data_IF_470545693866
#
_entry.id   IF_470545693866
#
_cell.length_a   1.000
_cell.length_b   1.000
_cell.length_c   1.000
_cell.angle_alpha   90.00
_cell.angle_beta   90.00
_cell.angle_gamma   90.00
#
_symmetry.space_group_name_H-M   'P 1'
#
loop_
_entity.id
_entity.type
_entity.pdbx_description
1 polymer ?
#
# COMPACT_ATOMS: atom_id res chain seq x y z
N UNK A 1 18.29 -2.28 -12.67
CA UNK A 1 16.60 -1.16 -11.97
C UNK A 1 16.90 -1.86 -10.11
N UNK A 2 17.27 -1.09 -9.64
CA UNK A 2 16.78 -1.42 -7.63
C UNK A 2 15.53 -2.13 -7.48
N UNK A 3 15.52 -3.07 -6.66
CA UNK A 3 14.53 -3.90 -5.67
C UNK A 3 13.85 -2.69 -4.61
N UNK A 4 13.16 -1.24 -5.10
CA UNK A 4 12.59 -1.16 -4.22
C UNK A 4 10.67 -1.58 -3.35
N UNK A 5 10.80 -0.55 -2.74
CA UNK A 5 9.73 -0.50 -1.72
C UNK A 5 8.10 -0.94 -2.91
N UNK A 6 8.50 0.23 -3.50
CA UNK A 6 7.23 0.25 -5.07
C UNK A 6 6.60 -0.77 -5.59
N UNK A 7 7.87 -2.37 -6.00
CA UNK A 7 7.54 -3.39 -6.35
C UNK A 7 6.39 -3.61 -5.63
N UNK A 8 6.10 -3.46 -4.70
CA UNK A 8 4.99 -4.35 -3.78
C UNK A 8 3.75 -4.18 -4.54
N UNK A 9 3.50 -2.64 -5.03
CA UNK A 9 2.36 -2.47 -5.43
C UNK A 9 1.80 -2.82 -6.61
N UNK A 10 2.91 -3.73 -7.46
CA UNK A 10 2.37 -3.99 -8.59
C UNK A 10 2.33 -5.67 -8.57
N UNK A 11 1.79 -6.31 -9.36
CA UNK A 11 -0.02 -5.49 -10.21
C UNK A 11 -1.10 -5.23 -9.14
N UNK A 12 -1.60 -4.05 -9.66
CA UNK A 12 -2.45 -3.30 -8.92
C UNK A 12 -3.53 -4.59 -8.49
N UNK A 13 -4.21 -4.45 -7.07
CA UNK A 13 -5.72 -4.99 -6.58
C UNK A 13 -7.11 -5.41 -7.70
N UNK A 14 -7.55 -6.29 -8.22
CA UNK A 14 -8.38 -6.11 -9.33
C UNK A 14 -9.62 -5.38 -8.54
N UNK A 15 -9.87 -5.01 -7.11
CA UNK A 15 -11.07 -4.72 -6.44
C UNK A 15 -10.99 -4.11 -5.74
N UNK A 16 -11.55 -2.68 -5.43
CA UNK A 16 -11.19 -1.46 -4.45
C UNK A 16 -12.33 -1.50 -3.47
N UNK A 17 -12.40 -0.59 -2.70
CA UNK A 17 -13.55 -0.12 -1.76
C UNK A 17 -13.85 0.82 -2.21
N UNK A 18 -13.31 2.39 -2.58
CA UNK A 18 -14.07 3.74 -3.56
C UNK A 18 -12.95 4.20 -4.50
N UNK A 19 -13.77 5.04 -5.04
CA UNK A 19 -13.16 5.40 -6.27
C UNK A 19 -11.81 5.79 -6.01
N UNK A 20 -11.51 6.56 -4.90
CA UNK A 20 -10.44 7.22 -4.58
C UNK A 20 -8.68 6.18 -4.43
N UNK A 21 -9.21 4.99 -3.89
CA UNK A 21 -8.59 3.96 -3.43
C UNK A 21 -7.30 3.81 -4.68
N UNK A 22 -7.82 3.67 -5.63
CA UNK A 22 -6.53 3.27 -6.94
C UNK A 22 -5.70 4.30 -6.87
N UNK A 23 -5.67 5.57 -6.95
CA UNK A 23 -5.31 6.79 -6.61
C UNK A 23 -4.08 6.99 -5.70
N UNK A 24 -4.57 6.64 -4.24
CA UNK A 24 -3.79 6.32 -3.01
C UNK A 24 -2.96 5.49 -3.05
N UNK A 25 -3.25 4.33 -4.14
CA UNK A 25 -2.37 2.77 -4.03
C UNK A 25 -1.09 3.41 -4.77
N UNK A 26 -1.36 3.78 -6.10
CA UNK A 26 -0.36 5.02 -6.97
C UNK A 26 0.08 5.86 -6.14
N UNK A 27 -0.52 6.74 -5.49
CA UNK A 27 0.40 8.09 -4.72
C UNK A 27 1.24 7.08 -3.66
N UNK A 28 1.00 6.21 -2.97
CA UNK A 28 1.73 5.25 -1.75
C UNK A 28 2.73 4.52 -2.73
N UNK A 29 2.64 4.10 -3.92
CA UNK A 29 3.83 3.25 -4.18
C UNK A 29 4.66 4.36 -5.06
N UNK A 30 4.33 5.58 -5.60
CA UNK A 30 5.28 6.95 -5.85
C UNK A 30 5.90 7.25 -5.03
N UNK A 31 5.61 7.25 -3.62
CA UNK A 31 6.65 7.29 -2.41
C UNK A 31 7.22 6.57 -2.03
N UNK A 32 7.56 5.25 -2.17
CA UNK A 32 8.13 4.43 -2.41
C UNK A 32 9.22 3.91 -3.26
N UNK A 33 9.30 4.63 -4.07
CA UNK A 33 10.23 4.77 -5.53
C UNK A 33 11.78 5.39 -4.70
N UNK A 34 12.62 3.91 -5.35
CA UNK A 34 13.61 4.10 -4.52
C UNK A 34 14.17 3.95 -3.09
N UNK A 35 13.07 4.00 -2.29
CA UNK A 35 13.17 3.37 -0.78
C UNK A 35 13.46 1.80 -0.98
N UNK A 36 14.66 0.94 -0.01
CA UNK A 36 14.98 -0.31 -0.19
C UNK A 36 14.02 -0.82 0.78
N UNK A 37 13.64 -1.93 0.15
CA UNK A 37 12.34 -3.09 0.96
C UNK A 37 13.01 -3.03 2.60
N UNK A 38 12.42 -3.32 3.75
CA UNK A 38 12.52 -3.10 5.08
C UNK A 38 12.95 -4.70 5.65
N UNK A 39 13.67 -4.50 6.67
CA UNK A 39 14.50 -5.97 7.22
C UNK A 39 13.00 -6.89 7.68
N UNK A 40 11.86 -6.36 8.02
CA UNK A 40 10.64 -6.97 8.71
C UNK A 40 9.47 -6.55 8.04
N UNK A 41 8.65 -7.76 8.54
CA UNK A 41 7.12 -7.37 7.73
C UNK A 41 6.68 -6.08 8.84
N UNK A 42 7.06 -5.79 10.18
CA UNK A 42 6.49 -4.83 11.34
C UNK A 42 7.23 -3.67 10.77
N UNK A 43 8.09 -3.81 10.29
CA UNK A 43 8.80 -1.98 10.05
C UNK A 43 8.14 -1.90 8.67
N UNK A 44 7.14 -2.92 7.59
CA UNK A 44 6.90 -2.44 6.55
C UNK A 44 5.33 -2.41 6.67
N UNK A 45 4.79 -2.66 7.53
CA UNK A 45 3.50 -2.27 8.16
C UNK A 45 3.27 -0.83 9.01
N UNK A 46 4.57 -0.49 9.62
CA UNK A 46 4.51 0.59 10.19
C UNK A 46 4.93 1.82 8.76
N UNK A 47 5.49 1.44 8.35
CA UNK A 47 6.15 2.56 7.11
C UNK A 47 4.60 2.73 6.26
N UNK A 48 3.87 1.91 5.28
CA UNK A 48 2.37 1.76 5.13
C UNK A 48 1.35 2.53 5.76
N UNK A 49 1.24 2.16 7.50
CA UNK A 49 0.07 3.25 8.16
C UNK A 49 0.64 4.49 8.09
N UNK A 50 2.31 4.72 8.12
CA UNK A 50 2.50 6.11 8.66
C UNK A 50 2.18 6.61 6.96
N UNK A 51 2.61 6.03 5.88
CA UNK A 51 2.37 6.74 4.60
C UNK A 51 1.02 6.87 4.43
N UNK A 52 0.02 6.06 4.64
CA UNK A 52 -1.44 6.03 4.99
C UNK A 52 -1.67 7.72 5.46
N UNK A 53 -1.25 7.81 6.73
CA UNK A 53 -1.67 9.24 7.48
C UNK A 53 -1.36 10.11 6.53
N UNK A 54 0.09 9.99 6.17
CA UNK A 54 0.83 11.32 6.12
C UNK A 54 -0.16 11.63 4.69
N UNK A 55 -0.75 10.83 3.56
CA UNK A 55 -1.17 11.03 2.33
C UNK A 55 -2.34 11.42 2.65
N UNK A 56 -3.21 10.76 3.57
CA UNK A 56 -4.71 10.74 3.94
C UNK A 56 -5.53 12.12 4.60
N UNK A 57 -4.00 11.95 5.70
CA UNK A 57 -4.75 13.32 6.90
C UNK A 57 -5.13 12.47 8.00
N UNK A 58 -5.31 10.97 7.63
CA UNK A 58 -6.24 10.21 8.90
C UNK A 58 -5.45 8.78 9.06
N UNK A 59 -5.57 8.23 10.28
CA UNK A 59 -4.83 7.13 10.36
C UNK A 59 -6.21 5.78 9.92
N UNK A 60 -5.40 4.67 9.75
CA UNK A 60 -6.96 3.59 9.30
C UNK A 60 -8.15 3.66 10.39
N UNK A 61 -7.40 3.83 11.72
CA UNK A 61 -8.96 3.45 12.67
C UNK A 61 -9.82 4.71 12.69
N UNK A 62 -9.35 5.56 11.73
CA UNK A 62 -10.36 6.44 11.26
C UNK A 62 -11.78 5.55 10.98
N UNK A 63 -12.80 6.81 10.63
CA UNK A 63 -14.17 6.72 9.87
C UNK A 63 -13.51 5.42 9.05
N UNK A 64 -15.31 4.62 8.52
CA UNK A 64 -14.93 3.51 7.36
C UNK A 64 -14.97 4.54 5.92
N UNK A 65 -15.56 5.33 5.89
CA UNK A 65 -15.04 6.00 4.40
C UNK A 65 -14.43 7.84 5.15
N UNK A 66 -14.14 8.35 4.04
CA UNK A 66 -13.65 9.71 4.07
C UNK A 66 -13.15 10.26 2.72
N UNK A 67 -12.94 11.72 2.43
CA UNK A 67 -12.92 12.09 1.27
C UNK A 67 -11.30 12.86 1.29
N UNK A 68 -10.72 12.56 -0.09
CA UNK A 68 -9.58 13.21 -0.64
C UNK A 68 -9.70 13.91 -1.89
N UNK A 69 -10.01 14.93 -1.40
CA UNK A 69 -9.84 16.18 -2.41
C UNK A 69 -8.87 15.82 -3.79
N UNK A 70 -7.76 15.32 -3.18
CA UNK A 70 -6.91 15.32 -4.50
C UNK A 70 -7.17 14.28 -5.63
N UNK A 71 -7.35 13.26 -4.85
CA UNK A 71 -7.91 12.22 -5.63
C UNK A 71 -9.86 11.80 -6.15
N UNK A 72 -10.38 13.36 -6.06
CA UNK A 72 -11.63 13.60 -6.59
C UNK A 72 -11.65 14.34 -8.07
N UNK A 73 -11.98 13.27 -9.06
CA UNK A 73 -11.48 13.95 -10.51
C UNK A 73 -13.30 14.18 -10.70
N UNK A 74 -14.49 13.75 -10.02
CA UNK A 74 -15.63 14.52 -10.41
C UNK A 74 -17.01 13.09 -9.96
N UNK A 75 -18.06 13.72 -9.50
CA UNK A 75 -19.07 12.78 -9.26
C UNK A 75 -19.05 12.65 -7.54
N UNK A 76 -20.42 12.09 -7.21
CA UNK A 76 -20.54 12.20 -6.09
C UNK A 76 -19.52 11.11 -4.75
N UNK A 77 -19.09 10.47 -5.77
CA UNK A 77 -18.25 9.42 -4.68
C UNK A 77 -16.90 9.36 -5.09
N UNK A 78 -16.25 10.16 -5.65
CA UNK A 78 -14.79 10.69 -6.28
C UNK A 78 -13.95 10.95 -5.21
N UNK A 79 -12.11 10.69 -5.14
CA UNK A 79 -11.77 10.73 -4.09
C UNK A 79 -12.52 10.13 -2.95
N UNK A 80 -12.69 8.97 -3.09
CA UNK A 80 -13.60 8.67 -1.34
C UNK A 80 -12.88 7.16 -1.46
N UNK A 81 -12.17 7.59 0.52
CA UNK A 81 -10.98 6.20 0.81
C UNK A 81 -11.76 5.27 1.02
N UNK A 82 -11.71 3.89 1.46
CA UNK A 82 -12.53 3.16 2.67
C UNK A 82 -11.31 2.70 3.23
N UNK A 83 -11.41 3.01 4.41
CA UNK A 83 -10.28 2.59 5.74
C UNK A 83 -10.31 0.92 5.90
N UNK A 84 -11.88 0.43 5.69
CA UNK A 84 -11.97 -1.37 5.59
C UNK A 84 -11.37 -1.94 4.34
N UNK A 85 -10.99 -1.61 3.30
CA UNK A 85 -10.56 -1.90 1.92
C UNK A 85 -9.02 -1.56 2.06
N UNK A 86 -8.19 -1.31 3.00
CA UNK A 86 -7.10 -0.80 3.11
C UNK A 86 -6.52 -1.97 4.12
N UNK A 87 -7.24 -1.92 5.56
CA UNK A 87 -7.30 -2.74 6.61
C UNK A 87 -7.13 -4.39 6.35
N UNK A 88 -8.01 -4.80 5.39
CA UNK A 88 -8.69 -6.29 5.37
C UNK A 88 -8.31 -6.60 3.99
N UNK A 89 -7.70 -5.65 3.07
CA UNK A 89 -7.21 -6.46 1.85
C UNK A 89 -5.78 -5.67 1.54
N UNK A 90 -6.14 -3.98 1.38
CA UNK A 90 -4.72 -3.22 0.66
C UNK A 90 -3.22 -3.42 1.66
N UNK A 91 -3.33 -3.69 2.87
CA UNK A 91 -1.88 -3.46 3.51
C UNK A 91 -1.43 -5.06 3.81
N UNK A 92 -2.65 -5.67 3.74
CA UNK A 92 -2.10 -7.87 4.27
C UNK A 92 -1.79 -8.07 2.53
N UNK A 93 -2.38 -7.46 1.82
CA UNK A 93 -1.99 -7.87 0.24
C UNK A 93 -0.33 -7.48 0.08
N UNK A 94 0.12 -6.48 0.19
CA UNK A 94 1.49 -5.39 0.37
C UNK A 94 2.31 -6.51 1.41
N UNK A 95 1.93 -6.83 2.51
CA UNK A 95 2.52 -7.47 3.46
C UNK A 95 2.65 -9.05 2.75
N UNK A 96 1.98 -9.51 2.16
CA UNK A 96 2.01 -11.03 1.95
C UNK A 96 2.88 -10.50 0.45
N UNK A 97 2.98 -10.18 -0.61
CA UNK A 97 3.76 -9.88 -1.51
C UNK A 97 4.94 -9.81 -1.16
N UNK A 98 5.61 -9.20 0.38
CA UNK A 98 7.09 -8.70 0.79
C UNK A 98 7.33 -9.86 1.65
N UNK A 99 6.40 -10.39 2.25
CA UNK A 99 6.90 -12.14 2.60
C UNK A 99 7.08 -13.13 1.73
N UNK A 100 6.10 -12.86 0.39
CA UNK A 100 6.81 -14.08 -0.88
C UNK A 100 8.04 -13.32 -1.16
N UNK A 101 8.43 -12.03 -1.10
CA UNK A 101 9.79 -12.05 -2.11
C UNK A 101 11.09 -12.49 -0.99
N UNK A 102 10.84 -12.31 0.63
CA UNK A 102 11.79 -12.93 1.16
C UNK A 102 12.03 -14.13 1.35
N UNK A 103 10.60 -15.24 1.15
CA UNK A 103 10.61 -16.70 1.13
C UNK A 103 12.24 -16.97 -0.43
N UNK A 104 11.43 -16.25 -1.50
CA UNK A 104 12.30 -16.20 -2.66
C UNK A 104 13.77 -16.26 -2.66
N UNK A 105 14.41 -14.86 -1.61
CA UNK A 105 15.64 -14.75 -1.40
C UNK A 105 16.23 -15.81 -0.58
N UNK A 106 15.74 -16.26 0.01
CA UNK A 106 15.96 -17.44 1.57
C UNK A 106 16.44 -18.80 0.78
N UNK A 107 15.46 -19.13 -0.13
CA UNK A 107 15.74 -20.21 -0.54
C UNK A 107 16.78 -20.36 -2.00
N UNK A 108 17.53 -18.79 -2.24
CA UNK A 108 18.23 -18.61 -3.62
C UNK A 108 19.28 -18.83 -2.54
N UNK A 109 19.90 -18.96 -1.49
CA UNK A 109 21.24 -18.49 -0.72
C UNK A 109 21.55 -20.44 -0.35
N UNK A 110 20.55 -21.55 -0.47
CA UNK A 110 20.64 -22.50 0.08
C UNK A 110 21.22 -23.72 -0.43
N UNK A 111 22.35 -23.31 -1.15
CA UNK A 111 22.39 -24.14 -2.11
C UNK A 111 24.30 -23.69 -2.05
N UNK A 112 25.10 -24.45 -0.95
CA UNK A 112 26.69 -24.49 -1.12
C UNK A 112 26.65 -25.59 -0.09
#
# INVERSE_FOLDING_TARGET
>A
MSMDMSILFDPEPIQWGLRGDPYLWREMAEQFQGISLPESSHELSSLLEETFLKLTGYPLSHQKHFRVERHAHGGMSSGGIATEFWRERGIPLLLSRFAAQQGVQRDGFAAR
#
